data_IF_671174991520
#
_entry.id   IF_671174991520
#
_cell.length_a   1.000
_cell.length_b   1.000
_cell.length_c   1.000
_cell.angle_alpha   90.00
_cell.angle_beta   90.00
_cell.angle_gamma   90.00
#
_symmetry.space_group_name_H-M   'P 1'
#
loop_
_entity.id
_entity.type
_entity.pdbx_description
1 polymer ?
#
# COMPACT_ATOMS: atom_id res chain seq x y z
N UNK A 1 -41.02 15.98 -37.67
CA UNK A 1 -40.57 17.60 -37.26
C UNK A 1 -39.51 17.88 -36.42
N UNK A 2 -38.08 17.95 -36.88
CA UNK A 2 -37.23 18.46 -35.73
C UNK A 2 -37.41 19.79 -35.00
N UNK A 3 -36.84 19.98 -33.77
CA UNK A 3 -36.22 21.01 -33.39
C UNK A 3 -35.56 20.59 -31.94
N UNK A 4 -33.72 20.28 -32.58
CA UNK A 4 -32.79 21.51 -32.35
C UNK A 4 -32.17 21.63 -31.22
N UNK A 5 -31.27 21.40 -30.69
CA UNK A 5 -30.41 21.54 -30.07
C UNK A 5 -30.18 22.97 -29.37
N UNK A 6 -29.91 22.73 -27.99
CA UNK A 6 -29.73 24.45 -27.38
C UNK A 6 -28.26 24.29 -26.98
N UNK A 7 -27.71 25.66 -28.16
CA UNK A 7 -26.20 26.00 -27.93
C UNK A 7 -26.09 26.58 -26.73
N UNK A 8 -24.93 26.33 -25.90
CA UNK A 8 -24.58 27.31 -25.15
C UNK A 8 -23.66 28.16 -25.41
N UNK A 9 -23.49 29.25 -25.52
CA UNK A 9 -22.86 30.28 -25.45
C UNK A 9 -21.93 30.42 -24.46
N UNK A 10 -20.62 30.28 -25.10
CA UNK A 10 -19.11 30.69 -24.34
C UNK A 10 -19.54 32.58 -24.60
N UNK A 11 -19.24 33.10 -23.29
CA UNK A 11 -18.52 34.28 -23.19
C UNK A 11 -17.28 34.90 -23.18
N UNK A 12 -16.72 35.26 -23.77
CA UNK A 12 -14.89 35.67 -23.87
C UNK A 12 -15.48 36.76 -23.07
N UNK A 13 -14.21 36.82 -21.86
CA UNK A 13 -14.12 37.86 -21.16
C UNK A 13 -12.43 38.63 -21.44
N UNK A 14 -12.47 39.73 -21.47
CA UNK A 14 -11.42 41.06 -22.04
C UNK A 14 -10.56 41.21 -20.93
N UNK A 15 -9.29 40.90 -21.00
CA UNK A 15 -8.56 40.85 -20.14
C UNK A 15 -7.92 42.39 -19.68
N UNK A 16 -7.64 43.03 -18.77
CA UNK A 16 -7.15 44.47 -18.74
C UNK A 16 -6.17 44.28 -18.20
N UNK A 17 -4.81 45.08 -18.09
CA UNK A 17 -3.76 45.24 -17.70
C UNK A 17 -4.18 46.28 -16.77
N UNK A 18 -4.13 46.44 -15.70
CA UNK A 18 -2.78 47.89 -14.72
C UNK A 18 -2.25 47.76 -13.40
N UNK A 19 -0.92 48.04 -13.70
CA UNK A 19 -0.20 47.82 -11.96
C UNK A 19 -0.26 48.80 -10.93
N UNK A 20 -0.17 47.74 -9.92
CA UNK A 20 -0.21 48.75 -8.30
C UNK A 20 0.32 48.12 -6.95
N UNK A 21 1.98 48.02 -7.01
CA UNK A 21 2.43 47.43 -6.15
C UNK A 21 2.19 48.05 -4.59
N UNK A 22 1.99 47.38 -3.49
CA UNK A 22 2.13 47.44 -2.14
C UNK A 22 2.52 46.55 -0.93
N UNK A 23 3.30 46.13 -0.57
CA UNK A 23 3.38 45.11 0.90
C UNK A 23 2.82 44.79 1.70
N UNK A 24 2.36 43.61 2.60
CA UNK A 24 3.07 43.00 3.73
C UNK A 24 2.73 41.83 3.61
N UNK A 25 3.53 40.63 4.26
CA UNK A 25 3.57 38.98 4.65
C UNK A 25 2.74 38.67 5.55
N UNK A 26 1.66 37.47 5.40
CA UNK A 26 1.52 36.17 6.14
C UNK A 26 1.92 35.59 5.48
N UNK A 27 2.85 34.65 5.70
CA UNK A 27 3.59 33.39 6.00
C UNK A 27 2.26 32.39 6.11
N UNK A 28 1.59 31.54 4.89
CA UNK A 28 1.03 30.19 5.65
C UNK A 28 1.73 29.35 4.78
N UNK A 29 2.59 28.68 5.54
CA UNK A 29 2.49 27.65 4.14
C UNK A 29 1.71 26.69 3.90
N UNK A 30 1.39 26.64 2.94
CA UNK A 30 0.53 26.04 1.62
C UNK A 30 1.45 24.70 1.59
N UNK A 31 1.63 23.77 2.65
CA UNK A 31 1.57 22.63 2.48
C UNK A 31 1.35 21.70 1.18
N UNK A 32 1.75 21.52 0.33
CA UNK A 32 1.77 21.08 -1.19
C UNK A 32 1.37 19.53 -0.48
N UNK A 33 0.00 19.26 -0.44
CA UNK A 33 -0.31 17.93 -0.45
C UNK A 33 -0.51 17.75 -2.01
N UNK A 34 0.60 16.84 -2.27
CA UNK A 34 0.76 16.36 -3.55
C UNK A 34 -0.66 15.19 -3.13
N UNK A 35 -2.07 15.87 -4.65
CA UNK A 35 -2.56 15.03 -4.79
C UNK A 35 -2.36 13.81 -5.65
N UNK A 36 -2.68 12.82 -4.73
CA UNK A 36 -2.61 11.48 -5.31
C UNK A 36 -4.07 11.12 -6.82
N UNK A 37 -3.75 12.06 -7.11
CA UNK A 37 -4.98 11.75 -8.66
C UNK A 37 -4.65 11.39 -9.70
N UNK A 38 -4.16 10.13 -9.82
CA UNK A 38 -4.61 9.40 -10.85
C UNK A 38 -4.27 9.80 -12.10
N UNK A 39 -3.54 8.65 -13.26
CA UNK A 39 -3.35 9.07 -14.69
C UNK A 39 -2.59 8.40 -15.52
N UNK A 40 -3.13 7.37 -15.81
CA UNK A 40 -2.34 6.48 -16.90
C UNK A 40 -1.13 6.40 -16.83
N UNK A 41 -0.35 6.03 -16.20
CA UNK A 41 1.32 5.52 -16.35
C UNK A 41 0.56 3.82 -16.52
N UNK A 42 0.64 3.16 -17.35
CA UNK A 42 1.36 1.82 -18.03
C UNK A 42 1.69 1.09 -17.07
N UNK A 43 1.86 1.34 -15.82
CA UNK A 43 2.68 1.17 -15.05
C UNK A 43 2.03 -0.10 -14.34
N UNK A 44 2.29 -1.11 -13.46
CA UNK A 44 2.47 -1.99 -12.85
C UNK A 44 2.19 -1.71 -11.58
N UNK A 45 1.08 -1.08 -11.31
CA UNK A 45 1.34 -0.35 -9.13
C UNK A 45 1.63 -1.66 -8.69
N UNK A 46 2.94 -1.84 -8.10
CA UNK A 46 3.04 -2.79 -6.98
C UNK A 46 2.83 -2.24 -5.01
N UNK A 47 2.27 -3.05 -4.71
CA UNK A 47 2.07 -2.63 -3.25
C UNK A 47 3.28 -2.71 -2.42
N UNK A 48 3.74 -1.84 -1.08
CA UNK A 48 4.84 -1.81 -0.41
C UNK A 48 5.14 -3.72 0.37
N UNK A 49 4.20 -4.57 0.14
CA UNK A 49 4.90 -5.55 0.27
C UNK A 49 5.62 -6.68 -0.79
N UNK A 50 4.71 -5.94 -1.97
CA UNK A 50 5.13 -7.13 -3.06
C UNK A 50 6.34 -6.16 -3.36
N UNK A 51 6.64 -4.96 -3.47
CA UNK A 51 7.79 -4.44 -3.87
C UNK A 51 9.21 -4.90 -2.87
N UNK A 52 8.90 -4.99 -1.20
CA UNK A 52 9.92 -5.24 -0.38
C UNK A 52 9.73 -7.32 -1.05
N UNK A 53 8.72 -8.07 -1.10
CA UNK A 53 9.56 -9.07 -1.67
C UNK A 53 10.12 -9.54 -2.97
N UNK A 54 9.88 -8.69 -3.66
CA UNK A 54 10.72 -8.05 -4.91
C UNK A 54 12.18 -8.16 -4.87
N UNK A 55 12.46 -7.24 -4.21
CA UNK A 55 13.67 -6.97 -3.37
C UNK A 55 14.69 -7.87 -3.14
N UNK A 56 13.69 -9.38 -2.44
CA UNK A 56 14.15 -10.44 -1.36
C UNK A 56 14.40 -11.75 -2.88
N UNK A 57 14.06 -11.65 -4.09
CA UNK A 57 13.75 -12.99 -4.79
C UNK A 57 15.20 -13.21 -5.63
N UNK A 58 15.52 -14.06 -5.90
CA UNK A 58 16.66 -14.33 -6.89
C UNK A 58 16.02 -14.30 -8.22
N UNK A 59 16.46 -13.56 -9.53
CA UNK A 59 15.43 -13.37 -10.49
C UNK A 59 15.31 -15.06 -11.26
N UNK A 60 16.18 -15.61 -11.51
CA UNK A 60 16.08 -16.98 -12.14
C UNK A 60 15.53 -18.05 -11.24
N UNK A 61 15.66 -18.16 -10.33
CA UNK A 61 15.46 -19.43 -8.96
C UNK A 61 13.79 -19.29 -8.59
N UNK A 62 13.23 -17.73 -8.64
CA UNK A 62 12.19 -17.83 -8.02
C UNK A 62 11.42 -17.67 -6.64
N UNK A 63 12.54 -18.28 -5.85
CA UNK A 63 12.23 -17.81 -4.34
C UNK A 63 13.01 -17.03 -3.86
N UNK A 64 12.83 -16.20 -2.73
CA UNK A 64 13.10 -15.27 -1.93
C UNK A 64 14.39 -16.00 -1.45
N UNK A 65 15.29 -15.29 -1.27
CA UNK A 65 16.83 -15.48 -1.09
C UNK A 65 17.32 -15.82 0.45
N UNK A 66 16.47 -15.17 1.23
CA UNK A 66 16.32 -15.69 2.77
C UNK A 66 14.70 -14.96 3.15
N UNK A 67 14.09 -16.04 3.77
CA UNK A 67 12.94 -15.68 4.61
C UNK A 67 13.26 -15.86 6.19
N UNK A 68 13.34 -14.99 6.35
CA UNK A 68 12.94 -14.92 8.19
C UNK A 68 12.03 -14.03 8.62
N UNK A 69 12.13 -13.86 10.20
CA UNK A 69 11.34 -13.48 11.33
C UNK A 69 11.44 -11.81 11.01
N UNK A 70 12.34 -11.50 10.43
CA UNK A 70 12.47 -9.67 10.49
C UNK A 70 11.81 -9.52 9.26
N UNK A 71 12.22 -10.18 7.82
CA UNK A 71 11.16 -9.83 6.94
C UNK A 71 9.75 -10.05 7.37
N UNK A 72 9.31 -11.41 8.05
CA UNK A 72 7.77 -11.81 8.50
C UNK A 72 7.46 -10.27 8.69
N UNK A 73 7.69 -9.60 10.02
CA UNK A 73 7.10 -8.71 10.97
C UNK A 73 7.33 -7.27 10.09
N UNK A 74 8.46 -7.49 9.11
CA UNK A 74 8.98 -5.89 8.50
C UNK A 74 7.38 -5.72 7.54
N UNK A 75 7.00 -6.81 6.71
CA UNK A 75 5.98 -7.46 6.02
C UNK A 75 4.30 -6.44 6.46
N UNK A 76 4.32 -7.13 7.56
CA UNK A 76 2.79 -6.43 8.61
C UNK A 76 2.72 -4.65 8.43
N UNK A 77 4.46 -4.19 8.92
CA UNK A 77 4.33 -3.26 8.74
C UNK A 77 4.47 -2.55 7.79
N UNK A 78 4.73 -3.10 6.42
CA UNK A 78 4.20 -2.35 5.08
C UNK A 78 2.66 -2.92 5.00
N UNK A 79 1.92 -3.44 5.10
CA UNK A 79 0.31 -3.82 5.52
C UNK A 79 -0.23 -2.11 6.04
N UNK A 80 0.56 -2.10 7.00
CA UNK A 80 -0.25 -0.84 8.04
C UNK A 80 -0.12 0.51 7.10
N UNK A 81 1.14 0.55 6.75
CA UNK A 81 1.95 1.74 5.74
C UNK A 81 0.77 1.89 4.75
N UNK A 82 0.70 0.48 3.78
CA UNK A 82 -0.15 0.38 2.73
C UNK A 82 -1.57 1.11 2.91
N UNK A 83 -2.00 0.22 3.78
CA UNK A 83 -3.44 1.24 4.63
C UNK A 83 -3.81 2.47 4.74
N UNK A 84 -2.50 3.12 5.22
CA UNK A 84 -2.53 4.34 6.02
C UNK A 84 -2.15 5.15 4.69
N UNK A 85 -1.57 5.20 3.49
CA UNK A 85 -1.06 5.48 2.26
C UNK A 85 -2.58 5.29 1.40
N UNK A 86 -3.41 4.28 1.82
CA UNK A 86 -4.51 4.73 1.12
C UNK A 86 -5.64 5.22 1.86
N UNK A 87 -5.47 5.62 2.85
CA UNK A 87 -6.62 6.48 3.46
C UNK A 87 -7.42 5.46 4.25
N UNK A 88 -7.38 4.81 4.59
CA UNK A 88 -7.84 3.48 4.94
C UNK A 88 -8.01 3.45 6.56
N UNK A 89 -6.27 4.00 7.64
CA UNK A 89 -6.57 4.09 8.86
C UNK A 89 -5.49 5.52 8.91
N UNK A 90 -5.51 5.56 10.13
CA UNK A 90 -4.51 6.94 10.38
C UNK A 90 -4.02 6.72 11.88
N UNK A 91 -2.70 6.98 12.10
CA UNK A 91 -2.63 7.44 13.55
C UNK A 91 -3.19 8.05 14.33
N UNK A 92 -3.32 8.10 15.77
CA UNK A 92 -3.66 8.95 16.85
C UNK A 92 -3.00 9.88 16.84
N UNK A 93 -4.01 10.77 16.94
CA UNK A 93 -3.72 12.09 16.67
C UNK A 93 -2.39 12.93 18.02
N UNK A 94 -1.25 13.09 17.66
CA UNK A 94 -0.10 13.34 18.72
C UNK A 94 -0.76 14.15 20.10
N UNK A 95 -0.82 13.79 21.17
CA UNK A 95 -1.29 14.65 22.17
C UNK A 95 0.27 15.96 23.08
N UNK A 96 0.10 16.31 23.51
CA UNK A 96 1.12 17.27 24.24
C UNK A 96 2.36 16.39 24.61
N UNK A 97 1.83 15.42 24.52
CA UNK A 97 3.41 14.51 25.26
C UNK A 97 3.84 13.65 23.74
N UNK A 98 4.50 13.66 23.09
CA UNK A 98 4.88 13.22 21.72
C UNK A 98 4.99 11.64 22.38
N UNK A 99 4.18 10.74 21.95
CA UNK A 99 4.03 9.51 22.16
C UNK A 99 5.25 8.32 20.72
N UNK A 100 5.76 7.88 21.16
CA UNK A 100 6.60 7.17 19.40
C UNK A 100 5.66 6.29 18.45
N UNK A 101 6.04 6.02 17.74
CA UNK A 101 5.30 5.32 16.63
C UNK A 101 4.56 4.18 16.82
N UNK A 102 5.33 3.53 17.49
CA UNK A 102 4.86 1.67 18.14
C UNK A 102 3.33 2.04 18.85
N UNK A 103 3.84 2.84 19.76
CA UNK A 103 2.92 3.08 21.16
C UNK A 103 1.71 4.08 20.65
N UNK A 104 1.61 4.99 19.48
CA UNK A 104 0.21 5.50 18.82
C UNK A 104 -1.07 4.55 18.59
N UNK A 105 -1.81 4.50 18.55
CA UNK A 105 -3.50 3.71 18.23
C UNK A 105 -3.01 3.85 16.55
N UNK A 106 -3.51 2.50 16.44
CA UNK A 106 -4.22 3.19 14.41
C UNK A 106 -5.59 3.39 14.69
N UNK A 107 -6.28 3.78 14.40
CA UNK A 107 -7.38 4.23 14.11
C UNK A 107 -8.21 4.45 12.17
N UNK A 108 -9.20 3.38 12.70
CA UNK A 108 -10.08 3.20 10.85
C UNK A 108 -10.72 4.24 10.73
N UNK A 109 -9.75 4.82 9.36
CA UNK A 109 -10.93 5.93 8.54
C UNK A 109 -11.78 5.61 7.40
N UNK A 110 -11.80 4.47 7.12
CA UNK A 110 -12.74 4.08 5.60
C UNK A 110 -12.21 2.37 5.75
N UNK A 111 -13.64 1.75 5.75
CA UNK A 111 -13.75 0.27 5.50
C UNK A 111 -13.79 0.00 4.33
N UNK A 112 -13.56 0.80 3.11
CA UNK A 112 -13.86 0.53 2.22
C UNK A 112 -12.94 -0.43 1.37
N UNK A 113 -13.16 -1.40 0.84
CA UNK A 113 -11.99 -2.80 0.46
C UNK A 113 -11.05 -2.08 -0.34
N UNK A 114 -9.66 -2.52 -0.26
CA UNK A 114 -8.57 -1.90 -1.12
C UNK A 114 -8.34 -2.53 -2.45
N UNK A 115 -8.99 -4.09 -2.67
CA UNK A 115 -8.80 -5.15 -3.65
C UNK A 115 -7.53 -5.79 -3.64
N UNK A 116 -6.81 -5.53 -1.97
CA UNK A 116 -5.83 -6.72 -1.98
C UNK A 116 -5.97 -7.29 -0.57
N UNK A 117 -6.25 -8.31 -0.71
CA UNK A 117 -6.42 -9.54 -0.16
C UNK A 117 -6.18 -9.63 1.40
N UNK A 118 -4.50 -9.14 1.39
CA UNK A 118 -3.89 -9.04 2.77
C UNK A 118 -4.25 -7.99 3.19
N UNK A 119 -4.29 -6.71 2.72
CA UNK A 119 -4.97 -5.10 3.12
C UNK A 119 -6.50 -5.67 3.33
N UNK A 120 -7.28 -6.14 3.02
CA UNK A 120 -9.01 -6.26 2.98
C UNK A 120 -9.09 -7.02 4.66
N UNK A 121 -8.20 -8.18 4.36
CA UNK A 121 -8.04 -8.80 6.03
C UNK A 121 -7.21 -8.40 7.39
N UNK A 122 -6.82 -7.51 6.86
CA UNK A 122 -6.14 -6.71 8.06
C UNK A 122 -7.19 -5.24 8.44
N UNK A 123 -7.56 -5.32 7.39
CA UNK A 123 -8.91 -4.15 7.40
C UNK A 123 -10.09 -4.55 8.26
N UNK A 124 -10.55 -6.12 8.27
CA UNK A 124 -11.38 -6.26 8.75
C UNK A 124 -10.96 -6.53 9.99
N UNK A 125 -9.59 -7.34 10.30
CA UNK A 125 -9.51 -7.03 11.59
C UNK A 125 -9.41 -5.93 12.86
N UNK A 126 -9.00 -4.90 12.05
CA UNK A 126 -9.06 -3.48 12.68
C UNK A 126 -10.30 -3.17 12.69
N UNK A 127 -11.49 -3.54 12.13
CA UNK A 127 -12.57 -2.86 11.90
C UNK A 127 -13.40 -3.42 13.33
N UNK A 128 -13.37 -4.47 13.67
CA UNK A 128 -13.72 -5.77 14.45
C UNK A 128 -13.45 -5.33 15.78
N UNK A 129 -11.88 -4.67 15.97
CA UNK A 129 -11.29 -4.27 17.15
C UNK A 129 -11.68 -3.18 17.69
N UNK A 130 -12.48 -2.95 18.86
CA UNK A 130 -12.84 -2.52 20.04
C UNK A 130 -12.28 -2.78 21.65
N UNK A 131 -11.24 -1.78 22.55
CA UNK A 131 -11.12 -0.28 21.91
C UNK A 131 -9.66 -0.62 20.77
N UNK A 132 -9.42 0.63 20.15
CA UNK A 132 -8.44 0.33 19.16
C UNK A 132 -6.85 0.38 19.63
N UNK A 133 -6.27 -0.60 19.31
CA UNK A 133 -4.75 -1.40 19.49
C UNK A 133 -3.60 -0.42 18.98
N UNK A 134 -2.58 -0.43 19.38
CA UNK A 134 -0.96 0.27 19.33
C UNK A 134 -0.75 0.13 18.14
N UNK A 135 -0.22 0.44 17.15
CA UNK A 135 0.69 0.09 15.89
C UNK A 135 1.76 -1.39 16.26
N UNK A 136 2.43 -1.30 17.52
CA UNK A 136 2.79 -2.72 18.18
C UNK A 136 2.12 -3.89 18.28
N UNK A 137 0.75 -3.67 18.41
CA UNK A 137 0.18 -4.75 18.79
C UNK A 137 -0.50 -5.31 17.24
N UNK A 138 -0.47 -4.49 16.58
CA UNK A 138 -1.32 -5.02 15.46
C UNK A 138 -0.12 -5.53 14.41
N UNK A 139 1.05 -5.31 14.72
CA UNK A 139 2.20 -6.22 13.88
C UNK A 139 2.38 -7.40 14.40
N UNK A 140 2.25 -7.64 16.02
CA UNK A 140 2.20 -8.92 16.77
C UNK A 140 0.74 -9.78 16.58
N UNK A 141 -0.06 -8.91 16.17
CA UNK A 141 -1.67 -9.66 16.24
C UNK A 141 -1.30 -10.86 14.52
N UNK A 142 -0.93 -9.54 13.48
CA UNK A 142 -1.21 -10.08 12.14
C UNK A 142 0.14 -11.02 11.96
N UNK A 143 1.45 -10.29 12.82
CA UNK A 143 2.65 -11.96 12.58
C UNK A 143 2.16 -13.15 13.54
N UNK A 144 1.37 -13.24 14.69
CA UNK A 144 0.80 -14.61 15.24
C UNK A 144 1.73 -14.89 16.11
N UNK A 145 2.19 -13.56 16.65
CA UNK A 145 3.35 -13.69 18.01
C UNK A 145 3.13 -12.98 19.33
N UNK A 146 1.59 -13.05 19.54
CA UNK A 146 0.64 -12.71 20.49
C UNK A 146 0.41 -13.62 21.35
N UNK A 147 0.64 -13.74 22.46
CA UNK A 147 -0.07 -14.45 23.33
C UNK A 147 -2.29 -14.73 23.65
N UNK A 148 -2.57 -13.17 22.96
CA UNK A 148 -4.15 -13.73 23.53
C UNK A 148 -4.74 -14.42 22.80
N UNK A 149 -5.42 -15.70 23.57
CA UNK A 149 -6.21 -16.56 22.32
C UNK A 149 -6.99 -16.25 21.62
N UNK A 150 -7.98 -14.79 21.77
CA UNK A 150 -8.70 -14.34 20.92
C UNK A 150 -8.24 -13.72 19.95
N UNK A 151 -6.93 -13.44 19.93
CA UNK A 151 -6.99 -12.20 18.89
C UNK A 151 -5.45 -13.18 18.03
N UNK A 152 -5.20 -14.92 18.13
CA UNK A 152 -4.73 -15.48 17.29
C UNK A 152 -5.53 -15.52 15.79
N UNK A 153 -6.51 -15.42 15.82
CA UNK A 153 -6.91 -15.84 14.80
C UNK A 153 -6.76 -14.46 13.76
N UNK A 154 -5.83 -12.96 14.12
CA UNK A 154 -5.95 -12.18 13.17
C UNK A 154 -4.45 -12.41 12.47
N UNK A 155 -3.62 -13.57 12.83
CA UNK A 155 -2.38 -14.11 11.88
C UNK A 155 -2.65 -13.61 10.43
N UNK A 156 -2.21 -13.34 9.81
CA UNK A 156 -1.87 -13.30 8.33
C UNK A 156 -1.23 -14.63 8.22
N UNK A 157 -1.97 -15.29 7.40
CA UNK A 157 -1.34 -16.91 6.90
C UNK A 157 -1.29 -16.89 5.26
N UNK A 158 -0.30 -17.91 4.87
CA UNK A 158 0.23 -17.66 3.97
C UNK A 158 1.03 -16.46 3.30
N UNK A 159 1.23 -15.88 3.30
CA UNK A 159 1.27 -14.14 2.72
C UNK A 159 2.85 -14.17 1.81
N UNK A 160 3.32 -14.63 2.06
CA UNK A 160 4.53 -15.35 0.87
C UNK A 160 4.17 -15.57 -0.33
N UNK A 161 3.26 -16.73 -0.14
CA UNK A 161 2.40 -17.32 -0.95
C UNK A 161 1.51 -16.57 -1.81
N UNK A 162 0.62 -15.82 -1.15
CA UNK A 162 -0.46 -15.01 -1.24
C UNK A 162 0.49 -13.80 -1.91
N UNK A 163 1.79 -13.29 -1.74
CA UNK A 163 2.35 -11.86 -2.42
C UNK A 163 2.67 -12.71 -3.83
N UNK A 164 3.09 -14.19 -3.68
CA UNK A 164 3.94 -14.59 -5.34
C UNK A 164 2.65 -14.44 -5.59
N UNK A 165 1.27 -15.22 -5.89
CA UNK A 165 0.22 -15.36 -6.70
C UNK A 165 -0.20 -13.66 -7.28
N UNK A 166 -0.36 -12.62 -6.71
CA UNK A 166 -0.60 -11.28 -6.66
C UNK A 166 0.26 -10.86 -7.70
N UNK A 167 1.87 -11.28 -7.49
CA UNK A 167 2.92 -10.86 -8.62
C UNK A 167 2.52 -11.19 -10.07
N UNK A 168 2.30 -12.90 -10.00
CA UNK A 168 1.60 -13.80 -11.27
C UNK A 168 0.72 -12.50 -12.13
N UNK A 169 -0.13 -12.52 -11.42
CA UNK A 169 -1.47 -12.10 -11.98
C UNK A 169 -1.46 -10.50 -12.40
N UNK A 170 0.11 -9.75 -11.62
CA UNK A 170 0.46 -8.62 -12.09
C UNK A 170 1.55 -9.06 -13.24
N UNK A 171 1.72 -10.08 -13.72
CA UNK A 171 2.75 -10.50 -14.92
C UNK A 171 4.19 -10.44 -14.28
N UNK A 172 4.64 -9.69 -13.91
CA UNK A 172 6.10 -9.61 -12.91
C UNK A 172 6.36 -10.97 -12.29
N UNK A 173 6.06 -12.26 -12.15
CA UNK A 173 6.22 -13.33 -11.95
C UNK A 173 5.53 -14.08 -12.79
N UNK A 174 6.16 -15.21 -13.15
CA UNK A 174 5.28 -16.67 -13.81
C UNK A 174 5.26 -17.64 -13.25
N UNK A 175 4.54 -18.29 -13.23
CA UNK A 175 4.61 -19.70 -13.06
C UNK A 175 5.24 -20.82 -13.55
N UNK A 176 6.06 -21.47 -13.05
CA UNK A 176 7.24 -22.38 -13.68
C UNK A 176 6.72 -23.96 -12.98
N UNK A 177 6.70 -24.76 -13.69
CA UNK A 177 6.68 -26.54 -12.51
C UNK A 177 8.35 -26.99 -13.07
N UNK A 178 9.33 -27.13 -12.13
CA UNK A 178 10.46 -27.45 -12.01
C UNK A 178 10.33 -28.75 -11.22
N UNK A 179 10.73 -30.02 -12.19
CA UNK A 179 10.81 -31.16 -11.97
C UNK A 179 12.04 -31.55 -11.29
N UNK A 180 11.80 -32.13 -10.34
CA UNK A 180 13.12 -32.59 -9.49
C UNK A 180 12.52 -34.50 -9.58
N UNK A 181 14.09 -35.37 -9.07
CA UNK A 181 14.21 -36.16 -9.50
C UNK A 181 12.59 -37.26 -8.65
N UNK A 182 11.84 -36.70 -7.81
CA UNK A 182 11.53 -37.54 -6.57
C UNK A 182 9.91 -36.34 -6.39
N UNK A 183 9.91 -35.64 -7.22
CA UNK A 183 9.24 -34.36 -7.03
C UNK A 183 8.63 -33.08 -7.89
N UNK A 184 7.36 -32.25 -8.12
CA UNK A 184 7.72 -31.56 -8.90
C UNK A 184 7.54 -30.26 -7.95
N UNK A 185 8.24 -28.79 -8.37
CA UNK A 185 7.74 -27.91 -7.27
C UNK A 185 7.85 -26.72 -8.05
N UNK A 186 6.69 -26.05 -7.78
CA UNK A 186 6.45 -24.80 -8.57
C UNK A 186 7.42 -23.33 -8.37
N UNK A 187 7.99 -22.96 -8.74
CA UNK A 187 8.70 -22.05 -8.62
C UNK A 187 7.98 -20.85 -9.65
N UNK A 188 8.05 -19.80 -8.89
CA UNK A 188 8.22 -18.11 -9.75
C UNK A 188 8.85 -17.01 -10.40
N UNK A 189 9.38 -17.48 -10.76
CA UNK A 189 10.84 -16.52 -11.49
C UNK A 189 10.04 -15.69 -12.25
N UNK A 190 11.12 -14.36 -12.03
CA UNK A 190 11.03 -13.21 -12.53
C UNK A 190 10.67 -13.04 -14.16
N UNK A 191 9.86 -12.71 -14.94
CA UNK A 191 9.45 -12.46 -15.84
C UNK A 191 9.96 -10.63 -16.33
N UNK A 192 9.73 -9.72 -15.46
CA UNK A 192 10.00 -8.30 -15.63
C UNK A 192 10.97 -8.06 -15.15
N UNK A 193 12.19 -8.19 -15.67
CA UNK A 193 13.53 -7.38 -14.82
C UNK A 193 13.15 -6.01 -14.91
N UNK A 194 12.69 -5.21 -15.53
CA UNK A 194 12.43 -3.56 -15.76
C UNK A 194 12.14 -3.29 -14.81
N UNK A 195 10.86 -4.04 -13.89
CA UNK A 195 10.04 -3.81 -12.88
C UNK A 195 11.03 -3.36 -12.07
N UNK A 196 12.32 -4.91 -11.50
CA UNK A 196 12.51 -4.83 -10.38
C UNK A 196 14.12 -3.81 -10.56
N UNK A 197 14.21 -3.30 -11.52
CA UNK A 197 15.51 -2.51 -12.13
C UNK A 197 15.27 -1.47 -11.83
N UNK A 198 14.17 -1.10 -12.12
CA UNK A 198 13.46 0.45 -11.76
C UNK A 198 13.10 0.60 -10.54
N UNK A 199 12.51 -0.61 -9.41
CA UNK A 199 12.63 -0.51 -7.92
C UNK A 199 14.06 -0.32 -7.45
N UNK A 200 15.13 -0.70 -7.79
CA UNK A 200 16.32 -0.83 -7.26
C UNK A 200 16.82 0.51 -7.01
N UNK A 201 16.54 1.51 -8.20
CA UNK A 201 17.06 2.34 -8.32
C UNK A 201 16.10 3.78 -7.99
N UNK A 202 15.00 3.30 -7.26
CA UNK A 202 14.59 4.16 -6.72
C UNK A 202 14.56 4.44 -5.35
#
# INVERSE_FOLDING_TARGET
>A
MNRTDGLVQRRNIIRENNEGVANDPTSSEKIDREDVEDGDSKETRLTLMEEVLLLGLKDKEGYTSFWNDCISSGLRGCILIELGLRGRVELERAGMRRKGLLSRKLILKSDTPTGDVLLDEALKHIKETEPPETVQCWIEYLSGETWNPLKLRYQLKNVRERLAKNLVEKGVLTTEKQNFLLFDMTTHPLTDDITKSRLIKR
#
